data_IF_328503756161
#
_entry.id   IF_328503756161
#
_cell.length_a   1.000
_cell.length_b   1.000
_cell.length_c   1.000
_cell.angle_alpha   90.00
_cell.angle_beta   90.00
_cell.angle_gamma   90.00
#
_symmetry.space_group_name_H-M   'P 1'
#
loop_
_entity.id
_entity.type
_entity.pdbx_description
1 polymer ?
#
# COMPACT_ATOMS: atom_id res chain seq x y z
N UNK A 1 -78.73 -61.27 -27.38
CA UNK A 1 -78.32 -62.47 -26.86
C UNK A 1 -77.23 -62.40 -27.86
N UNK A 2 -76.02 -62.10 -27.26
CA UNK A 2 -75.63 -62.11 -25.71
C UNK A 2 -74.56 -62.05 -25.58
N UNK A 3 -73.54 -60.59 -25.59
CA UNK A 3 -72.67 -60.69 -24.73
C UNK A 3 -71.80 -61.11 -23.14
N UNK A 4 -71.32 -61.00 -22.73
CA UNK A 4 -70.19 -61.81 -21.98
C UNK A 4 -68.62 -60.89 -22.04
N UNK A 5 -68.14 -60.26 -21.24
CA UNK A 5 -66.77 -59.11 -21.39
C UNK A 5 -65.42 -60.02 -21.08
N UNK A 6 -64.28 -59.01 -20.98
CA UNK A 6 -63.02 -59.01 -20.04
C UNK A 6 -63.21 -56.95 -20.08
N UNK A 7 -63.46 -56.06 -18.86
CA UNK A 7 -61.99 -56.14 -17.58
C UNK A 7 -61.41 -55.80 -18.44
N UNK A 8 -60.58 -54.06 -17.45
CA UNK A 8 -60.89 -53.42 -16.96
C UNK A 8 -59.23 -52.30 -16.91
N UNK A 9 -59.99 -51.08 -16.08
CA UNK A 9 -59.15 -49.69 -15.60
C UNK A 9 -58.17 -48.87 -16.27
N UNK A 10 -58.34 -48.03 -16.13
CA UNK A 10 -57.43 -46.53 -16.21
C UNK A 10 -56.20 -46.67 -16.80
N UNK A 11 -56.38 -45.08 -17.52
CA UNK A 11 -55.31 -44.19 -16.73
C UNK A 11 -55.23 -42.82 -17.41
N UNK A 12 -55.96 -41.93 -16.67
CA UNK A 12 -55.77 -40.48 -16.79
C UNK A 12 -54.06 -39.97 -16.77
N UNK A 13 -53.64 -39.47 -18.00
CA UNK A 13 -52.16 -38.84 -17.63
C UNK A 13 -52.19 -37.58 -17.97
N UNK A 14 -52.43 -36.59 -17.00
CA UNK A 14 -52.19 -35.62 -16.81
C UNK A 14 -50.68 -35.40 -17.18
N UNK A 15 -50.54 -34.19 -18.02
CA UNK A 15 -49.21 -33.45 -18.60
C UNK A 15 -48.90 -32.58 -17.01
N UNK A 16 -47.95 -32.86 -17.00
CA UNK A 16 -46.71 -32.07 -15.96
C UNK A 16 -45.77 -31.52 -16.81
N UNK A 17 -45.47 -29.81 -16.17
CA UNK A 17 -45.00 -29.17 -17.71
C UNK A 17 -43.25 -29.05 -16.60
N UNK A 18 -42.83 -29.50 -18.08
CA UNK A 18 -41.36 -29.82 -17.73
C UNK A 18 -40.74 -29.02 -16.96
N UNK A 19 -39.80 -29.80 -16.04
CA UNK A 19 -38.54 -29.12 -15.45
C UNK A 19 -37.58 -28.69 -16.32
N UNK A 20 -37.63 -27.55 -16.62
CA UNK A 20 -36.48 -26.81 -17.90
C UNK A 20 -35.02 -27.13 -16.86
N UNK A 21 -33.86 -28.19 -17.49
CA UNK A 21 -32.65 -28.34 -16.87
C UNK A 21 -32.09 -26.66 -17.18
N UNK A 22 -31.98 -26.20 -16.22
CA UNK A 22 -31.08 -25.44 -16.34
C UNK A 22 -29.67 -25.74 -16.01
N UNK A 23 -28.94 -25.20 -17.44
CA UNK A 23 -27.24 -25.89 -17.63
C UNK A 23 -26.97 -24.72 -16.43
N UNK A 24 -26.03 -25.22 -16.11
CA UNK A 24 -25.11 -24.68 -15.35
C UNK A 24 -24.50 -23.48 -16.11
N UNK A 25 -24.61 -21.99 -15.98
CA UNK A 25 -23.87 -21.17 -15.96
C UNK A 25 -22.00 -21.17 -16.33
N UNK A 26 -21.58 -21.24 -17.31
CA UNK A 26 -20.06 -21.36 -17.05
C UNK A 26 -19.30 -20.89 -16.58
N UNK A 27 -18.19 -21.45 -15.52
CA UNK A 27 -17.93 -20.41 -14.37
C UNK A 27 -17.27 -18.98 -14.71
N UNK A 28 -17.21 -18.29 -14.32
CA UNK A 28 -17.38 -16.91 -14.20
C UNK A 28 -15.71 -16.77 -14.52
N UNK A 29 -14.80 -16.20 -15.19
CA UNK A 29 -13.81 -15.56 -15.32
C UNK A 29 -13.08 -15.07 -14.22
N UNK A 30 -12.01 -15.68 -13.68
CA UNK A 30 -12.00 -14.91 -12.12
C UNK A 30 -11.70 -13.59 -12.27
N UNK A 31 -11.60 -12.57 -13.50
CA UNK A 31 -11.62 -11.14 -13.78
C UNK A 31 -13.09 -10.54 -13.59
N UNK A 32 -14.02 -11.42 -14.53
CA UNK A 32 -15.58 -11.18 -14.43
C UNK A 32 -16.20 -11.55 -12.69
N UNK A 33 -15.56 -12.47 -11.90
CA UNK A 33 -16.06 -12.64 -10.77
C UNK A 33 -15.29 -11.27 -9.70
N UNK A 34 -14.11 -11.01 -9.55
CA UNK A 34 -13.43 -9.64 -9.32
C UNK A 34 -14.16 -8.17 -9.64
N UNK A 35 -14.78 -8.34 -10.75
CA UNK A 35 -15.41 -7.21 -11.66
C UNK A 35 -16.95 -7.07 -10.38
N UNK A 36 -17.78 -8.27 -10.24
CA UNK A 36 -18.79 -8.48 -9.52
C UNK A 36 -18.45 -7.93 -7.68
N UNK A 37 -17.21 -8.74 -7.38
CA UNK A 37 -17.47 -8.61 -6.15
C UNK A 37 -16.32 -7.33 -5.95
N UNK A 38 -15.61 -6.48 -6.29
CA UNK A 38 -14.70 -5.43 -6.00
C UNK A 38 -15.39 -4.27 -6.47
N UNK A 39 -15.50 -4.09 -8.02
CA UNK A 39 -16.02 -2.91 -8.40
C UNK A 39 -17.17 -2.79 -8.41
N UNK A 40 -18.13 -3.82 -7.97
CA UNK A 40 -19.72 -3.47 -8.04
C UNK A 40 -19.74 -3.62 -6.48
N UNK A 41 -19.76 -4.37 -5.99
CA UNK A 41 -19.86 -4.51 -4.46
C UNK A 41 -18.90 -3.48 -3.32
N UNK A 42 -17.57 -3.51 -4.03
CA UNK A 42 -17.08 -3.33 -3.13
C UNK A 42 -16.17 -4.05 -2.18
N UNK A 43 -16.15 -5.17 -2.30
CA UNK A 43 -15.55 -6.48 -1.22
C UNK A 43 -14.30 -6.43 -1.71
N UNK A 44 -13.63 -6.36 -1.32
CA UNK A 44 -12.31 -6.78 -1.16
C UNK A 44 -11.64 -8.17 -1.59
N UNK A 45 -11.09 -8.62 -2.37
CA UNK A 45 -10.80 -10.07 -2.83
C UNK A 45 -9.99 -10.91 -1.35
N UNK A 46 -10.52 -12.26 -1.04
CA UNK A 46 -9.72 -12.91 -0.05
C UNK A 46 -8.15 -13.30 -0.39
N UNK A 47 -7.44 -14.42 0.33
CA UNK A 47 -6.18 -14.73 -0.03
C UNK A 47 -5.66 -15.55 -1.27
N UNK A 48 -7.06 -16.29 -1.32
CA UNK A 48 -6.95 -17.51 -2.37
C UNK A 48 -7.21 -16.80 -4.07
N UNK A 49 -8.23 -15.45 -3.88
CA UNK A 49 -8.12 -14.73 -5.23
C UNK A 49 -7.63 -14.04 -5.44
N UNK A 50 -6.74 -12.90 -4.57
CA UNK A 50 -5.72 -12.53 -4.48
C UNK A 50 -4.39 -13.35 -5.33
N UNK A 51 -4.23 -14.31 -4.72
CA UNK A 51 -3.01 -15.56 -5.29
C UNK A 51 -3.67 -15.88 -6.94
N UNK A 52 -4.91 -16.56 -6.63
CA UNK A 52 -5.07 -16.66 -8.85
C UNK A 52 -4.81 -15.62 -8.89
N UNK A 53 -4.96 -13.95 -8.68
CA UNK A 53 -4.80 -12.36 -9.67
C UNK A 53 -3.81 -12.69 -10.04
N UNK A 54 -2.48 -12.89 -8.78
CA UNK A 54 -1.40 -12.88 -8.85
C UNK A 54 -0.60 -13.77 -9.85
N UNK A 55 -1.19 -14.77 -10.29
CA UNK A 55 -1.11 -16.02 -11.08
C UNK A 55 -1.41 -16.11 -12.32
N UNK A 56 -1.84 -14.69 -12.42
CA UNK A 56 -3.04 -14.61 -14.36
C UNK A 56 -1.56 -13.95 -15.14
N UNK A 57 -1.35 -15.60 -16.44
CA UNK A 57 -0.60 -15.04 -17.32
C UNK A 57 -0.66 -13.58 -17.94
N UNK A 58 0.76 -13.25 -18.53
CA UNK A 58 1.13 -12.04 -19.18
C UNK A 58 0.09 -11.25 -19.84
N UNK A 59 -0.42 -12.21 -20.45
CA UNK A 59 -1.97 -11.66 -21.67
C UNK A 59 -2.96 -11.16 -21.10
N UNK A 60 -3.42 -11.35 -19.66
CA UNK A 60 -4.18 -10.87 -19.05
C UNK A 60 -3.80 -9.52 -18.28
N UNK A 61 -2.18 -8.98 -18.17
CA UNK A 61 -2.28 -8.10 -17.46
C UNK A 61 -3.01 -7.05 -18.06
N UNK A 62 -2.67 -6.20 -18.97
CA UNK A 62 -3.76 -5.32 -19.19
C UNK A 62 -5.52 -5.45 -18.68
N UNK A 63 -5.96 -6.54 -19.00
CA UNK A 63 -7.14 -6.97 -18.53
C UNK A 63 -7.46 -6.31 -16.86
N UNK A 64 -6.92 -6.91 -15.97
CA UNK A 64 -6.40 -6.80 -14.83
C UNK A 64 -5.96 -5.33 -14.44
N UNK A 65 -5.16 -4.76 -15.01
CA UNK A 65 -4.78 -3.48 -14.50
C UNK A 65 -5.77 -2.58 -15.04
N UNK A 66 -7.08 -2.86 -16.02
CA UNK A 66 -8.05 -1.89 -16.87
C UNK A 66 -9.00 -2.11 -15.46
N UNK A 67 -8.90 -3.26 -14.90
CA UNK A 67 -9.80 -3.79 -13.63
C UNK A 67 -9.70 -2.60 -12.21
N UNK A 68 -8.37 -2.60 -11.95
CA UNK A 68 -7.95 -2.15 -11.02
C UNK A 68 -7.96 -0.33 -11.24
N UNK A 69 -7.93 -0.20 -12.35
CA UNK A 69 -8.41 1.15 -12.52
C UNK A 69 -9.74 1.44 -12.06
N UNK A 70 -10.40 0.90 -13.14
CA UNK A 70 -12.27 1.09 -12.84
C UNK A 70 -12.89 0.74 -11.10
N UNK A 71 -11.73 0.06 -10.42
CA UNK A 71 -12.53 -0.15 -9.24
C UNK A 71 -11.39 1.31 -8.42
N UNK A 72 -10.21 1.53 -8.36
CA UNK A 72 -9.85 2.78 -7.90
C UNK A 72 -10.67 3.94 -7.93
N UNK A 73 -11.39 4.18 -8.99
CA UNK A 73 -11.79 5.32 -10.05
C UNK A 73 -13.79 5.40 -9.23
N UNK A 74 -13.66 4.43 -8.97
CA UNK A 74 -15.47 3.98 -8.23
C UNK A 74 -14.81 4.13 -7.34
N UNK A 75 -14.32 4.01 -6.04
CA UNK A 75 -14.13 3.86 -4.72
C UNK A 75 -13.06 4.72 -4.23
N UNK A 76 -12.10 5.19 -5.11
CA UNK A 76 -11.29 6.62 -4.27
C UNK A 76 -11.56 7.95 -5.19
N UNK A 77 -11.94 7.78 -6.63
CA UNK A 77 -11.76 8.66 -7.12
C UNK A 77 -10.70 9.23 -8.41
N UNK A 78 -10.62 10.41 -9.04
CA UNK A 78 -9.79 10.59 -10.00
C UNK A 78 -8.57 11.14 -9.22
N UNK A 79 -8.64 11.71 -8.38
CA UNK A 79 -7.75 12.48 -7.47
C UNK A 79 -6.45 11.63 -7.19
N UNK A 80 -5.40 12.12 -6.73
CA UNK A 80 -3.91 11.49 -6.37
C UNK A 80 -3.16 12.71 -5.16
N UNK A 81 -2.97 11.38 -4.29
CA UNK A 81 -2.96 12.55 -2.90
C UNK A 81 -0.43 12.23 -3.33
N UNK A 82 -0.02 13.28 -2.86
CA UNK A 82 1.48 13.53 -2.87
C UNK A 82 2.07 14.22 -1.86
N UNK A 83 2.85 13.32 -1.27
CA UNK A 83 3.64 12.88 0.02
C UNK A 83 5.18 13.38 -0.45
N UNK A 84 5.60 14.21 0.80
CA UNK A 84 6.99 14.15 0.71
C UNK A 84 7.32 13.57 2.22
N UNK A 85 8.59 13.46 2.34
CA UNK A 85 9.13 12.56 3.37
C UNK A 85 11.04 13.20 3.74
N UNK A 86 10.97 12.46 5.13
CA UNK A 86 12.43 13.94 5.21
C UNK A 86 12.77 12.95 6.44
N UNK A 87 13.78 12.22 6.28
CA UNK A 87 14.82 12.22 7.80
C UNK A 87 15.33 12.94 8.68
N UNK A 88 14.65 13.05 9.83
CA UNK A 88 14.99 13.45 11.06
C UNK A 88 16.27 13.03 11.62
N UNK A 89 16.30 11.93 11.70
CA UNK A 89 17.55 11.07 12.42
C UNK A 89 17.71 9.64 11.03
N UNK A 90 18.89 9.64 10.32
CA UNK A 90 19.30 9.04 9.39
C UNK A 90 20.51 7.87 9.73
N UNK A 91 20.53 6.22 9.91
CA UNK A 91 21.49 5.74 9.93
C UNK A 91 21.52 5.13 11.12
N UNK A 92 22.48 4.10 11.59
CA UNK A 92 22.61 3.61 12.94
C UNK A 92 21.95 3.04 13.49
N UNK A 93 20.64 2.74 13.06
CA UNK A 93 19.36 2.15 13.04
C UNK A 93 19.27 0.95 14.60
N UNK A 94 19.35 0.51 15.56
CA UNK A 94 19.30 -0.54 16.32
C UNK A 94 19.28 -1.91 16.05
N UNK A 95 17.84 -1.92 14.68
CA UNK A 95 17.05 -3.08 13.81
C UNK A 95 18.59 -3.89 12.91
N UNK A 96 17.79 -4.71 12.53
CA UNK A 96 18.50 -5.86 11.82
C UNK A 96 17.96 -5.79 10.41
N UNK A 97 17.07 -5.26 10.12
CA UNK A 97 16.12 -5.28 8.45
C UNK A 97 16.84 -5.60 7.52
N UNK A 98 17.01 -6.94 6.90
CA UNK A 98 17.89 -7.12 6.37
C UNK A 98 18.08 -6.40 4.64
N UNK A 99 16.95 -5.46 4.68
CA UNK A 99 17.14 -5.21 2.90
C UNK A 99 17.08 -3.84 3.34
N UNK A 100 17.35 -3.18 4.49
CA UNK A 100 17.64 -1.47 5.38
C UNK A 100 19.08 -1.42 5.01
N UNK A 101 19.55 -0.03 4.06
CA UNK A 101 20.49 0.31 4.58
C UNK A 101 20.93 1.14 5.78
N UNK A 102 20.06 1.44 6.38
CA UNK A 102 19.88 2.36 7.89
C UNK A 102 20.22 1.65 9.10
N UNK A 103 20.53 0.20 9.03
CA UNK A 103 20.52 -0.60 9.87
C UNK A 103 22.11 -0.36 10.05
N UNK A 104 22.32 -0.03 11.70
CA UNK A 104 24.10 -0.22 12.35
C UNK A 104 24.32 -1.78 12.47
N UNK A 105 24.00 -2.60 11.86
CA UNK A 105 24.29 -4.36 12.49
C UNK A 105 24.96 -4.31 10.84
N UNK A 106 24.67 -3.84 9.79
CA UNK A 106 25.57 -4.17 8.54
C UNK A 106 26.45 -2.93 7.91
N UNK A 107 27.52 -3.34 7.38
CA UNK A 107 28.78 -2.49 6.82
C UNK A 107 28.28 -1.28 5.59
N UNK A 108 27.16 -1.20 5.62
CA UNK A 108 26.37 -0.22 5.00
C UNK A 108 27.27 1.17 4.97
N UNK A 109 27.38 2.41 3.68
CA UNK A 109 27.94 2.93 3.36
C UNK A 109 27.14 4.40 4.30
N UNK A 110 25.83 3.86 4.90
CA UNK A 110 24.80 5.19 5.52
C UNK A 110 25.58 5.38 6.42
N UNK A 111 25.61 6.98 6.62
CA UNK A 111 26.03 7.64 8.00
C UNK A 111 24.96 8.23 8.94
N UNK A 112 25.61 8.21 10.66
CA UNK A 112 24.35 9.09 10.97
C UNK A 112 24.30 10.43 10.84
N UNK A 113 23.49 10.85 10.91
CA UNK A 113 22.90 12.13 10.89
C UNK A 113 21.74 12.67 11.69
N UNK A 114 21.38 13.58 12.07
CA UNK A 114 20.27 14.52 12.50
C UNK A 114 20.32 15.63 11.55
N UNK A 115 18.92 15.92 11.24
CA UNK A 115 18.43 16.73 10.31
C UNK A 115 18.21 18.04 11.30
N UNK A 116 18.64 19.47 11.42
CA UNK A 116 18.07 20.32 12.13
C UNK A 116 17.00 20.86 11.61
N UNK A 117 16.28 22.10 12.80
CA UNK A 117 14.51 22.16 13.08
C UNK A 117 14.28 23.90 11.58
N UNK A 118 15.62 24.15 11.55
CA UNK A 118 15.52 24.85 10.02
C UNK A 118 15.45 24.33 9.00
N UNK A 119 15.88 23.19 8.44
CA UNK A 119 16.24 22.03 7.27
C UNK A 119 14.99 21.63 7.57
N UNK A 120 14.29 20.80 8.07
CA UNK A 120 13.44 20.69 8.51
C UNK A 120 12.21 21.23 8.21
N UNK A 121 11.68 22.71 8.69
CA UNK A 121 10.86 23.68 7.88
C UNK A 121 10.76 23.52 6.67
N UNK A 122 12.21 23.59 6.02
CA UNK A 122 12.52 24.51 4.69
C UNK A 122 12.11 23.02 4.22
N UNK A 123 12.42 21.91 4.25
CA UNK A 123 12.03 20.69 3.75
C UNK A 123 10.08 20.26 3.89
N UNK A 124 9.30 21.08 4.62
CA UNK A 124 7.99 21.24 4.81
C UNK A 124 7.62 21.96 3.62
N UNK A 125 8.47 22.88 3.70
CA UNK A 125 7.53 24.62 2.48
C UNK A 125 7.84 23.44 1.03
N UNK A 126 9.13 22.95 1.04
CA UNK A 126 8.82 22.46 -0.53
C UNK A 126 8.52 21.55 -0.74
N UNK A 127 8.33 20.74 -0.22
CA UNK A 127 7.28 19.86 -0.23
C UNK A 127 5.60 20.08 -0.33
N UNK A 128 4.92 21.27 0.72
CA UNK A 128 3.62 22.24 0.69
C UNK A 128 3.81 22.70 -1.31
N UNK A 129 5.02 23.34 -1.38
CA UNK A 129 5.52 23.76 -2.76
C UNK A 129 4.75 23.14 -4.23
N UNK A 130 5.00 22.20 -4.30
CA UNK A 130 4.62 20.72 -4.91
C UNK A 130 3.35 20.36 -4.97
N UNK A 131 2.23 20.84 -4.39
CA UNK A 131 1.08 20.75 -3.82
C UNK A 131 0.80 18.89 -3.06
N UNK A 132 1.69 18.94 -2.42
CA UNK A 132 1.73 17.86 -1.60
C UNK A 132 0.71 18.53 -0.55
N UNK A 133 0.21 17.10 0.08
CA UNK A 133 -1.34 17.23 1.15
C UNK A 133 -0.25 17.48 2.55
N UNK A 134 0.30 16.43 2.06
CA UNK A 134 1.14 15.57 3.33
C UNK A 134 2.79 15.64 3.68
N UNK A 135 3.24 15.74 4.43
CA UNK A 135 4.67 15.85 4.80
C UNK A 135 5.11 14.95 6.24
N UNK A 136 5.95 13.84 5.95
CA UNK A 136 5.76 12.86 7.01
C UNK A 136 7.80 12.92 7.78
N UNK A 137 7.71 12.76 8.98
CA UNK A 137 8.87 13.02 9.33
C UNK A 137 9.07 11.00 9.95
N UNK A 138 11.02 11.42 9.24
CA UNK A 138 10.99 9.93 9.63
C UNK A 138 12.18 9.92 9.92
N UNK A 139 12.24 8.49 11.41
CA UNK A 139 13.84 8.12 12.46
C UNK A 139 13.80 6.65 12.21
N UNK A 140 15.27 6.76 11.59
CA UNK A 140 15.99 5.40 11.85
C UNK A 140 16.51 5.01 13.28
N UNK A 141 15.23 4.74 13.57
CA UNK A 141 15.31 3.90 15.31
C UNK A 141 13.97 2.63 15.39
N UNK A 142 14.48 2.03 16.38
CA UNK A 142 13.53 1.32 16.63
C UNK A 142 11.81 1.51 17.24
N UNK A 143 12.26 2.65 17.94
CA UNK A 143 11.20 3.59 18.47
C UNK A 143 11.70 4.58 19.18
N UNK A 144 10.81 5.64 19.25
CA UNK A 144 11.29 7.19 19.67
C UNK A 144 11.70 7.00 21.26
N UNK A 145 12.71 7.94 21.26
CA UNK A 145 13.10 8.42 23.29
C UNK A 145 12.60 9.46 23.19
N UNK A 146 11.73 10.45 24.70
CA UNK A 146 12.13 11.31 24.63
C UNK A 146 12.84 12.49 24.00
N UNK A 147 14.24 12.30 23.89
CA UNK A 147 14.90 13.50 23.15
C UNK A 147 14.18 13.42 21.44
N UNK A 148 14.25 12.58 20.89
CA UNK A 148 13.48 12.38 19.37
C UNK A 148 11.62 12.94 19.96
N UNK A 149 10.94 12.59 20.82
CA UNK A 149 9.65 13.61 20.48
C UNK A 149 9.61 14.39 20.85
N UNK A 150 10.78 14.77 21.20
CA UNK A 150 10.84 16.34 21.52
C UNK A 150 11.05 17.07 20.28
N UNK A 151 12.56 16.91 19.85
CA UNK A 151 12.77 17.61 18.38
C UNK A 151 11.37 17.33 17.13
N UNK A 152 10.75 16.30 17.35
CA UNK A 152 9.61 16.39 16.53
C UNK A 152 8.62 17.56 16.92
N UNK A 153 8.03 17.57 18.07
CA UNK A 153 7.14 18.32 18.86
C UNK A 153 7.93 20.25 18.49
N UNK A 154 8.97 20.16 17.92
CA UNK A 154 9.75 21.08 18.21
C UNK A 154 9.79 21.36 16.68
N UNK A 155 9.76 20.67 15.77
CA UNK A 155 9.63 20.65 14.32
C UNK A 155 8.75 20.92 13.91
N UNK A 156 7.50 20.53 14.86
CA UNK A 156 5.92 20.54 14.56
C UNK A 156 5.84 21.75 14.69
N UNK A 157 5.98 22.42 15.39
CA UNK A 157 5.39 23.65 16.21
C UNK A 157 6.43 24.75 15.09
N UNK A 158 7.63 24.80 14.83
CA UNK A 158 8.16 25.48 13.81
C UNK A 158 7.68 25.53 12.48
N UNK A 159 7.08 24.12 12.10
CA UNK A 159 6.57 24.04 10.59
C UNK A 159 5.15 25.28 10.83
N UNK A 160 4.63 25.06 11.74
CA UNK A 160 3.13 25.79 12.01
C UNK A 160 3.39 27.22 12.54
N UNK A 161 4.92 27.75 12.68
CA UNK A 161 5.19 29.11 13.25
C UNK A 161 5.40 29.73 12.00
N UNK A 162 6.07 28.60 10.82
CA UNK A 162 6.28 29.26 9.61
C UNK A 162 5.34 29.44 8.37
N UNK A 163 3.75 29.41 9.44
CA UNK A 163 2.60 29.45 8.57
C UNK A 163 2.55 28.37 7.72
N UNK A 164 2.99 26.99 7.68
CA UNK A 164 2.14 26.27 6.56
C UNK A 164 1.19 25.18 7.21
N UNK A 165 0.80 24.83 6.63
CA UNK A 165 -0.64 23.90 7.20
C UNK A 165 -0.61 22.58 6.66
N UNK A 166 0.42 21.88 6.18
CA UNK A 166 0.49 20.73 5.11
C UNK A 166 0.31 20.01 6.31
N UNK A 167 0.01 18.46 6.28
CA UNK A 167 -0.71 17.37 7.16
C UNK A 167 1.00 17.02 7.62
N UNK A 168 0.92 16.44 9.00
CA UNK A 168 2.25 15.93 9.53
C UNK A 168 2.24 15.05 9.37
N UNK A 169 2.75 13.73 8.99
CA UNK A 169 2.81 12.31 9.81
C UNK A 169 4.06 11.94 9.95
N UNK A 170 4.15 11.02 10.93
CA UNK A 170 5.84 10.12 11.26
C UNK A 170 5.89 9.15 10.70
N UNK A 171 7.19 8.58 11.19
CA UNK A 171 7.59 7.31 11.11
C UNK A 171 8.85 6.96 12.06
N UNK A 172 8.51 6.92 13.09
CA UNK A 172 9.52 6.36 14.52
C UNK A 172 9.65 5.68 14.89
N UNK A 173 8.86 4.21 14.44
CA UNK A 173 9.51 2.83 15.09
C UNK A 173 7.89 2.44 15.75
N UNK A 174 8.29 1.44 16.34
CA UNK A 174 7.48 0.83 17.50
C UNK A 174 6.97 2.07 18.52
N UNK A 175 6.08 1.95 18.73
CA UNK A 175 5.54 2.89 19.86
C UNK A 175 4.92 2.31 20.97
N UNK A 176 4.69 3.37 22.50
CA UNK A 176 4.16 2.89 23.47
C UNK A 176 2.58 3.54 23.46
N UNK A 177 1.91 3.43 24.48
CA UNK A 177 0.34 4.33 24.17
C UNK A 177 0.96 5.50 24.72
N UNK A 178 2.02 6.31 25.46
CA UNK A 178 1.88 7.18 26.17
C UNK A 178 2.48 7.99 24.90
N UNK A 179 3.36 7.51 24.04
CA UNK A 179 3.68 7.98 22.69
C UNK A 179 2.82 7.89 21.66
N UNK A 180 1.90 7.78 21.56
CA UNK A 180 1.01 7.70 20.90
C UNK A 180 0.12 8.98 21.27
N UNK A 181 0.01 8.78 22.31
CA UNK A 181 -1.00 10.32 23.14
C UNK A 181 -0.32 11.41 22.59
N UNK A 182 1.12 11.37 23.23
CA UNK A 182 1.83 12.87 22.68
C UNK A 182 2.13 13.34 21.28
N UNK A 183 1.58 12.22 20.21
CA UNK A 183 1.73 12.51 19.08
C UNK A 183 0.44 12.97 18.66
N UNK A 184 -0.99 12.49 19.31
CA UNK A 184 -1.83 12.58 19.09
C UNK A 184 -2.14 14.84 19.13
N UNK A 185 -1.22 14.96 20.68
CA UNK A 185 -1.26 16.01 20.92
C UNK A 185 -0.55 17.26 20.04
N UNK A 186 0.49 16.44 19.56
CA UNK A 186 1.34 17.37 18.74
C UNK A 186 0.03 17.42 17.30
N UNK A 187 -0.76 17.07 16.99
CA UNK A 187 -1.49 16.80 15.93
C UNK A 187 -0.51 16.62 14.75
N UNK A 188 -0.15 15.23 14.73
CA UNK A 188 0.44 14.10 13.66
C UNK A 188 -1.01 13.45 13.78
N UNK A 189 -1.27 13.97 12.18
CA UNK A 189 -2.63 13.25 11.94
C UNK A 189 -2.20 11.16 11.34
N UNK A 190 -0.83 11.43 11.09
CA UNK A 190 -0.50 9.81 10.13
C UNK A 190 0.09 8.93 10.79
N UNK A 191 0.16 7.87 11.01
CA UNK A 191 1.25 7.31 11.47
C UNK A 191 1.84 5.87 10.64
N UNK A 192 3.14 6.32 10.05
CA UNK A 192 3.71 5.58 9.44
C UNK A 192 4.31 3.81 9.81
N UNK A 193 4.07 2.92 9.59
CA UNK A 193 4.53 1.70 10.36
C UNK A 193 3.94 0.33 9.69
N UNK A 194 5.04 0.28 8.40
CA UNK A 194 5.10 -0.77 7.56
C UNK A 194 4.89 -2.16 8.43
N UNK A 195 4.08 -3.35 7.91
CA UNK A 195 4.22 -4.74 8.06
C UNK A 195 5.66 -5.31 7.87
N UNK A 196 5.68 -4.63 6.32
CA UNK A 196 7.28 -5.18 5.80
C UNK A 196 7.05 -6.31 4.93
N UNK A 197 6.43 -7.27 4.93
CA UNK A 197 6.18 -8.76 4.50
C UNK A 197 5.14 -9.55 5.13
N UNK A 198 4.62 -10.66 4.73
CA UNK A 198 3.81 -11.10 5.36
C UNK A 198 4.39 -11.84 6.32
N UNK A 199 3.12 -12.30 7.41
CA UNK A 199 3.79 -12.58 8.71
C UNK A 199 4.65 -13.53 8.49
N UNK A 200 4.14 -14.89 7.71
CA UNK A 200 4.96 -15.86 7.67
C UNK A 200 6.38 -15.69 7.17
N UNK A 201 6.45 -14.90 6.36
CA UNK A 201 7.50 -14.26 5.81
C UNK A 201 9.19 -13.35 6.73
N UNK A 202 7.88 -13.01 7.73
CA UNK A 202 8.67 -11.73 8.55
C UNK A 202 10.04 -12.37 9.43
N UNK A 203 10.19 -13.65 9.99
CA UNK A 203 11.54 -14.31 10.33
C UNK A 203 12.36 -14.39 9.77
N UNK A 204 12.32 -13.97 8.30
CA UNK A 204 13.58 -13.85 7.12
C UNK A 204 14.10 -12.71 6.69
N UNK A 205 13.03 -11.55 6.88
CA UNK A 205 13.61 -10.14 7.01
C UNK A 205 13.93 -9.13 8.34
N UNK A 206 13.64 -9.53 9.48
CA UNK A 206 13.63 -8.93 10.65
C UNK A 206 13.78 -9.93 11.75
N UNK A 207 15.23 -9.82 12.45
CA UNK A 207 14.87 -10.54 14.07
C UNK A 207 14.71 -9.89 14.83
N UNK A 208 15.11 -8.56 15.41
CA UNK A 208 15.62 -7.93 16.61
C UNK A 208 14.00 -7.25 17.39
N UNK A 209 12.65 -7.52 16.57
CA UNK A 209 11.28 -7.47 17.04
C UNK A 209 10.72 -8.25 16.07
N UNK A 210 9.58 -8.39 16.38
CA UNK A 210 8.50 -9.25 15.57
C UNK A 210 7.55 -8.61 15.07
N UNK A 211 7.00 -9.48 13.87
CA UNK A 211 5.52 -8.86 13.27
C UNK A 211 4.66 -8.43 14.20
N UNK A 212 4.03 -8.78 15.43
CA UNK A 212 3.49 -8.89 15.96
C UNK A 212 3.48 -7.38 17.16
N UNK A 213 4.59 -7.38 17.32
CA UNK A 213 4.98 -5.41 17.78
C UNK A 213 4.61 -4.83 16.83
N UNK A 214 4.96 -4.83 15.39
CA UNK A 214 4.51 -3.80 14.82
C UNK A 214 2.87 -3.71 14.42
N UNK A 215 2.00 -4.75 14.18
CA UNK A 215 0.47 -4.98 14.53
C UNK A 215 0.20 -4.30 16.00
N UNK A 216 0.42 -4.01 17.09
CA UNK A 216 0.52 -3.77 18.13
C UNK A 216 0.41 -2.27 18.17
N UNK A 217 1.27 -1.97 17.97
CA UNK A 217 1.88 -0.25 17.22
C UNK A 217 0.35 0.49 16.33
N UNK A 218 0.73 -0.64 15.17
CA UNK A 218 -0.43 -0.13 14.12
C UNK A 218 -2.04 -0.05 14.79
N UNK A 219 -2.13 -0.82 15.89
CA UNK A 219 -3.49 -1.14 16.58
C UNK A 219 -3.51 -0.04 17.44
N UNK A 220 -2.42 0.88 18.46
CA UNK A 220 -2.90 1.94 19.27
C UNK A 220 -2.82 2.94 18.58
N UNK A 221 -2.09 3.02 17.41
CA UNK A 221 -2.38 4.67 16.66
C UNK A 221 -3.96 4.32 15.92
N UNK A 222 -4.66 3.70 15.57
CA UNK A 222 -5.83 3.40 14.88
C UNK A 222 -7.01 3.68 15.97
N UNK A 223 -6.65 3.04 17.42
CA UNK A 223 -7.56 3.40 18.41
C UNK A 223 -7.71 4.96 19.04
N UNK A 224 -6.25 5.26 18.44
CA UNK A 224 -5.87 6.72 19.26
C UNK A 224 -7.11 7.89 17.59
N UNK A 225 -6.87 7.14 17.15
CA UNK A 225 -7.95 8.04 15.82
C UNK A 225 -6.88 8.95 15.14
N UNK A 226 -5.58 8.39 14.65
CA UNK A 226 -4.90 8.59 13.95
C UNK A 226 -4.78 7.90 12.66
N UNK A 227 -4.67 8.56 11.42
CA UNK A 227 -4.96 7.47 10.00
C UNK A 227 -3.87 6.35 10.13
N UNK A 228 -3.92 5.38 9.85
CA UNK A 228 -3.00 3.89 9.88
C UNK A 228 -2.40 4.15 8.44
N UNK A 229 -1.14 4.40 7.96
CA UNK A 229 0.02 4.12 7.03
C UNK A 229 0.88 2.87 7.64
N UNK A 230 0.30 1.82 6.73
CA UNK A 230 0.94 0.57 6.69
C UNK A 230 1.12 -0.10 5.58
N UNK A 231 2.30 -0.36 4.27
CA UNK A 231 2.46 -1.33 3.94
C UNK A 231 3.70 -2.18 4.04
N UNK A 232 4.44 -2.63 3.03
CA UNK A 232 6.12 -3.16 2.90
C UNK A 232 6.88 -3.09 1.42
N UNK A 233 7.57 -4.01 1.73
CA UNK A 233 8.49 -4.22 0.37
C UNK A 233 8.18 -5.57 -0.54
N UNK A 234 7.87 -5.33 -1.68
CA UNK A 234 7.99 -6.69 -2.59
C UNK A 234 9.48 -6.66 -3.03
N UNK A 235 9.60 -7.89 -3.13
CA UNK A 235 10.85 -8.30 -3.68
C UNK A 235 11.74 -8.40 -2.70
N UNK A 236 11.51 -9.09 -1.25
CA UNK A 236 12.72 -9.94 -0.28
C UNK A 236 13.13 -10.79 -0.43
N UNK A 237 12.42 -11.41 -1.40
CA UNK A 237 12.31 -12.88 -1.72
C UNK A 237 11.53 -14.04 -1.26
N UNK A 238 10.12 -13.05 -1.15
CA UNK A 238 8.51 -13.53 -0.64
C UNK A 238 8.29 -14.80 -1.50
N UNK A 239 7.57 -15.60 -1.59
CA UNK A 239 6.65 -16.04 -2.43
C UNK A 239 5.38 -15.74 -3.03
N UNK A 240 4.87 -16.04 -3.94
CA UNK A 240 3.69 -15.13 -4.78
C UNK A 240 2.81 -15.10 -3.39
N UNK A 241 2.38 -16.44 -2.93
CA UNK A 241 1.85 -16.94 -1.64
C UNK A 241 1.72 -15.65 -0.70
N UNK A 242 3.24 -15.56 -0.40
CA UNK A 242 3.18 -14.64 0.81
C UNK A 242 2.87 -13.07 0.39
N UNK A 243 2.90 -12.72 -0.59
CA UNK A 243 2.45 -11.60 -0.96
C UNK A 243 0.37 -11.68 -1.05
N UNK A 244 0.45 -12.48 -1.36
CA UNK A 244 -1.26 -12.81 -1.33
C UNK A 244 -1.93 -12.48 0.47
N UNK A 245 -0.95 -13.54 1.19
CA UNK A 245 -1.19 -13.14 2.32
C UNK A 245 -0.73 -12.12 2.69
N UNK A 246 0.46 -11.22 2.49
CA UNK A 246 0.40 -10.21 3.07
C UNK A 246 -0.85 -8.93 2.37
N UNK A 247 -0.93 -9.31 1.43
CA UNK A 247 -2.41 -8.06 1.05
C UNK A 247 -3.62 -8.61 1.72
N UNK A 248 -4.24 -9.33 2.02
CA UNK A 248 -4.93 -9.34 2.76
C UNK A 248 -4.43 -9.09 4.51
N UNK A 249 -3.55 -9.41 4.95
CA UNK A 249 -3.22 -9.06 6.10
C UNK A 249 -3.17 -7.58 6.11
N UNK A 250 -2.68 -6.59 5.11
CA UNK A 250 -2.97 -5.33 5.14
C UNK A 250 -4.39 -4.87 4.98
N UNK A 251 -5.17 -5.48 4.35
CA UNK A 251 -6.65 -5.37 3.94
C UNK A 251 -7.42 -5.64 5.31
N UNK A 252 -7.17 -6.32 6.29
CA UNK A 252 -7.41 -6.25 7.60
C UNK A 252 -7.48 -5.67 9.12
N UNK A 253 -6.04 -4.73 8.45
CA UNK A 253 -5.82 -3.69 9.22
C UNK A 253 -6.47 -2.36 9.16
N UNK A 254 -7.65 -2.51 8.15
CA UNK A 254 -8.53 -1.54 7.39
C UNK A 254 -7.49 0.23 7.15
N UNK A 255 -6.10 0.16 6.75
CA UNK A 255 -5.67 0.73 6.73
C UNK A 255 -6.34 2.43 5.77
N UNK A 256 -5.40 3.56 6.20
CA UNK A 256 -5.69 4.61 5.12
C UNK A 256 -5.37 4.76 3.96
N UNK A 257 -4.17 4.29 4.36
CA UNK A 257 -2.79 4.03 2.99
C UNK A 257 -2.08 2.63 3.33
N UNK A 258 -1.54 3.32 2.07
CA UNK A 258 -0.69 1.17 1.91
C UNK A 258 0.66 1.82 0.82
N UNK A 259 1.33 2.46 1.80
CA UNK A 259 3.03 2.76 0.73
C UNK A 259 3.31 0.58 -0.08
N UNK A 260 3.51 1.11 -0.97
CA UNK A 260 4.11 -0.01 -1.74
C UNK A 260 5.56 0.28 -2.40
N UNK A 261 6.44 -0.09 -1.86
CA UNK A 261 7.59 -0.33 -2.21
C UNK A 261 8.04 -1.51 -2.64
N UNK A 262 9.23 -1.20 -3.52
CA UNK A 262 9.76 -2.28 -4.30
C UNK A 262 11.55 -2.23 -3.75
N UNK A 263 11.94 -3.71 -3.25
CA UNK A 263 13.26 -3.67 -3.02
C UNK A 263 14.16 -3.04 -3.69
N UNK A 264 14.87 -2.34 -3.49
CA UNK A 264 16.30 -1.64 -3.79
C UNK A 264 17.30 -1.84 -3.17
N UNK A 265 17.90 -3.10 -3.61
CA UNK A 265 19.68 -3.78 -3.30
C UNK A 265 20.68 -3.16 -2.59
N UNK A 266 20.74 -3.04 -1.41
CA UNK A 266 21.49 -1.82 -0.83
C UNK A 266 23.44 -2.34 -0.07
N UNK A 267 24.43 -1.82 -1.27
CA UNK A 267 25.38 -2.67 -0.68
C UNK A 267 25.59 -2.90 0.59
N UNK A 268 25.99 -3.63 0.78
CA UNK A 268 26.51 -4.56 2.57
C UNK A 268 25.43 -4.72 3.23
N UNK A 269 24.05 -4.29 2.79
CA UNK A 269 23.01 -5.12 3.45
C UNK A 269 23.09 -6.95 2.98
N UNK A 270 22.14 -7.76 3.58
CA UNK A 270 22.02 -8.89 3.43
C UNK A 270 21.65 -9.32 1.80
N UNK A 271 20.71 -8.20 1.58
CA UNK A 271 20.15 -8.04 0.36
C UNK A 271 20.68 -7.50 -0.77
N UNK A 272 21.52 -7.64 -0.81
CA UNK A 272 22.75 -7.08 -1.64
C UNK A 272 22.39 -6.79 -2.81
N UNK A 273 22.30 -8.42 -3.12
CA UNK A 273 22.29 -9.49 -4.53
C UNK A 273 21.32 -10.02 -4.80
N UNK A 274 20.10 -9.14 -4.44
CA UNK A 274 18.64 -9.75 -4.86
C UNK A 274 18.45 -8.86 -6.04
N UNK A 275 17.65 -9.98 -7.20
CA UNK A 275 17.54 -9.04 -8.37
C UNK A 275 15.55 -8.59 -7.65
N UNK A 276 15.95 -7.34 -8.87
CA UNK A 276 15.04 -6.71 -8.53
C UNK A 276 13.63 -7.04 -9.09
N UNK A 277 12.07 -6.61 -8.74
CA UNK A 277 11.10 -7.60 -9.01
C UNK A 277 11.33 -7.52 -10.89
N UNK A 278 10.40 -8.01 -11.45
CA UNK A 278 10.15 -7.99 -13.21
C UNK A 278 9.17 -6.90 -12.96
N UNK A 279 9.01 -5.88 -13.97
CA UNK A 279 7.95 -4.46 -14.07
C UNK A 279 6.33 -5.20 -14.27
N UNK A 280 6.55 -6.35 -15.21
CA UNK A 280 5.52 -6.65 -15.02
C UNK A 280 4.10 -7.62 -13.74
N UNK A 281 5.10 -8.35 -12.86
CA UNK A 281 4.83 -8.93 -11.59
C UNK A 281 4.54 -7.80 -10.34
N UNK A 282 5.21 -6.79 -10.52
CA UNK A 282 5.52 -5.74 -9.87
C UNK A 282 4.27 -5.12 -10.31
N UNK A 283 3.59 -4.65 -11.44
CA UNK A 283 1.97 -4.32 -12.28
C UNK A 283 1.05 -5.30 -11.48
N UNK A 284 1.93 -6.71 -11.59
CA UNK A 284 0.46 -7.71 -11.32
C UNK A 284 -0.27 -7.35 -9.91
N UNK A 285 1.36 -7.37 -8.97
CA UNK A 285 0.93 -7.09 -7.46
C UNK A 285 0.07 -5.90 -7.50
N UNK A 286 0.62 -4.90 -8.00
CA UNK A 286 -0.03 -3.59 -7.85
C UNK A 286 -1.70 -3.53 -7.68
N UNK A 287 -2.37 -3.91 -9.09
CA UNK A 287 -3.87 -4.32 -9.26
C UNK A 287 -4.25 -5.47 -8.27
N UNK A 288 -3.55 -6.82 -8.25
CA UNK A 288 -4.11 -7.47 -7.13
C UNK A 288 -4.10 -6.57 -5.30
N UNK A 289 -3.23 -5.90 -5.14
CA UNK A 289 -3.69 -5.12 -3.86
C UNK A 289 -4.36 -3.99 -4.16
N UNK A 290 -4.72 -3.65 -5.17
CA UNK A 290 -6.40 -3.23 -5.53
C UNK A 290 -7.38 -3.63 -5.10
N UNK A 291 -7.33 -4.66 -5.88
CA UNK A 291 -8.34 -5.35 -5.98
C UNK A 291 -9.05 -6.00 -4.09
N UNK A 292 -7.40 -6.42 -3.52
CA UNK A 292 -7.95 -6.24 -2.56
C UNK A 292 -8.16 -5.26 -1.36
N UNK A 293 -8.18 -4.32 -1.32
CA UNK A 293 -8.63 -3.12 -0.60
C UNK A 293 -9.14 -2.01 -1.91
N UNK A 294 -10.11 -2.25 -1.73
CA UNK A 294 -11.04 -1.31 -3.32
C UNK A 294 -10.69 0.37 -2.92
N UNK A 295 -10.87 0.69 -1.42
CA UNK A 295 -11.02 1.65 -0.93
C UNK A 295 -10.17 2.54 -0.12
N UNK A 296 -9.10 1.97 -0.47
CA UNK A 296 -7.17 2.06 0.58
C UNK A 296 -6.84 3.01 -0.37
N UNK A 297 -5.74 4.18 0.01
CA UNK A 297 -5.08 4.76 -0.51
C UNK A 297 -3.77 3.95 -0.62
N UNK A 298 -3.49 3.47 -2.22
CA UNK A 298 -2.16 2.57 -2.61
C UNK A 298 -1.06 3.81 -3.27
N UNK A 299 0.15 3.95 -2.41
CA UNK A 299 0.78 5.10 -2.52
C UNK A 299 1.99 4.03 -3.13
N UNK A 300 2.45 4.75 -4.45
CA UNK A 300 4.05 4.16 -4.73
C UNK A 300 5.31 5.20 -3.87
N UNK A 301 6.22 4.17 -3.41
CA UNK A 301 7.28 4.37 -2.13
C UNK A 301 8.19 4.03 -3.06
N UNK A 302 9.20 3.86 -2.17
CA UNK A 302 10.56 3.61 -2.37
C UNK A 302 10.71 2.06 -4.01
N UNK A 303 11.87 2.74 -4.65
CA UNK A 303 12.02 1.50 -5.66
C UNK A 303 11.30 1.58 -6.91
N UNK A 304 10.06 1.99 -6.67
CA UNK A 304 9.26 2.54 -8.60
C UNK A 304 10.49 3.04 -9.86
N UNK A 305 11.12 3.56 -9.40
CA UNK A 305 11.85 3.95 -10.12
C UNK A 305 13.06 3.21 -11.08
N UNK A 306 13.73 2.20 -10.25
CA UNK A 306 14.43 0.53 -10.44
C UNK A 306 13.46 -0.40 -11.07
N UNK A 307 12.52 -0.75 -10.41
CA UNK A 307 11.48 -1.72 -11.07
C UNK A 307 10.31 -1.11 -12.00
N UNK A 308 10.27 -0.21 -12.35
CA UNK A 308 8.95 0.43 -13.28
C UNK A 308 9.33 0.84 -14.32
N UNK A 309 10.24 1.73 -13.80
CA UNK A 309 10.75 2.79 -14.81
C UNK A 309 9.32 3.95 -15.33
N UNK A 310 9.67 4.66 -16.02
CA UNK A 310 8.65 5.75 -16.22
C UNK A 310 7.77 4.96 -16.89
N UNK A 311 7.19 4.21 -17.56
CA UNK A 311 6.43 3.55 -18.40
C UNK A 311 5.64 2.36 -17.25
N UNK A 312 6.15 2.05 -16.82
CA UNK A 312 5.82 1.31 -16.02
C UNK A 312 4.99 1.90 -14.37
N UNK A 313 5.53 2.70 -13.75
CA UNK A 313 4.96 4.02 -13.09
C UNK A 313 3.95 4.73 -13.46
N UNK A 314 3.55 5.02 -14.89
CA UNK A 314 2.48 5.62 -15.06
C UNK A 314 1.43 4.21 -15.69
N UNK A 315 1.95 3.19 -16.13
CA UNK A 315 0.79 1.53 -16.00
C UNK A 315 0.57 1.54 -14.69
N UNK A 316 0.89 1.73 -13.36
CA UNK A 316 0.65 1.48 -11.83
C UNK A 316 -0.30 2.54 -11.41
N UNK A 317 0.31 3.66 -12.22
CA UNK A 317 -1.14 4.55 -11.76
C UNK A 317 -2.24 4.72 -12.45
N UNK A 318 -2.11 3.85 -13.62
CA UNK A 318 -3.30 3.62 -14.88
C UNK A 318 -3.68 2.44 -13.87
N UNK A 319 -3.16 1.57 -13.00
CA UNK A 319 -3.49 0.38 -12.55
C UNK A 319 -3.99 -0.24 -11.05
N UNK A 320 -4.26 1.27 -10.18
CA UNK A 320 -4.52 0.77 -8.91
C UNK A 320 -4.16 1.92 -7.94
N UNK A 321 -3.03 2.34 -8.29
CA UNK A 321 -2.23 3.46 -7.34
C UNK A 321 -2.88 4.60 -7.39
N UNK A 322 -2.73 5.47 -6.69
CA UNK A 322 -3.72 7.12 -6.34
C UNK A 322 -2.78 7.84 -5.64
N UNK A 323 -1.23 7.76 -5.22
CA UNK A 323 -0.68 8.37 -4.26
C UNK A 323 0.66 8.23 -4.80
N UNK A 324 1.38 9.26 -4.66
CA UNK A 324 3.17 9.16 -4.89
C UNK A 324 3.83 9.58 -3.39
N UNK A 325 4.98 9.07 -3.06
CA UNK A 325 5.74 10.18 -2.86
C UNK A 325 7.06 10.88 -4.13
N UNK A 326 7.01 11.71 -3.33
CA UNK A 326 7.74 12.90 -4.80
C UNK A 326 8.98 13.26 -4.22
N UNK A 327 10.30 13.24 -5.08
CA UNK A 327 11.07 13.68 -4.79
C UNK A 327 12.59 12.46 -4.06
N UNK A 328 13.21 12.64 -3.25
CA UNK A 328 14.21 11.64 -2.80
C UNK A 328 13.63 11.09 -1.70
N UNK A 329 13.51 9.60 -1.16
CA UNK A 329 13.48 8.81 -0.44
C UNK A 329 14.96 9.31 0.33
N UNK A 330 14.35 8.25 2.09
CA UNK A 330 15.54 8.52 3.07
C UNK A 330 17.06 8.44 2.56
N UNK A 331 17.31 7.20 1.87
CA UNK A 331 18.32 7.17 1.48
C UNK A 331 18.69 6.77 -0.08
N UNK A 332 17.55 6.87 -0.81
CA UNK A 332 17.80 6.43 -2.06
C UNK A 332 17.40 7.41 -2.72
N UNK A 333 17.61 7.75 -3.75
CA UNK A 333 16.90 8.95 -4.98
C UNK A 333 16.31 8.23 -5.87
N UNK A 334 15.37 9.06 -5.71
CA UNK A 334 13.93 8.72 -6.40
C UNK A 334 14.30 9.80 -7.55
N UNK A 335 12.92 10.36 -8.23
CA UNK A 335 13.56 11.12 -9.03
C UNK A 335 12.78 12.93 -8.82
N UNK A 336 13.39 13.83 -9.43
CA UNK A 336 12.68 14.92 -9.61
C UNK A 336 11.37 15.04 -9.01
N UNK A 337 10.55 15.64 -7.84
CA UNK A 337 9.31 16.03 -7.83
C UNK A 337 8.56 16.71 -9.26
N UNK A 338 9.03 17.34 -9.84
CA UNK A 338 8.44 17.80 -11.06
C UNK A 338 8.31 17.03 -11.96
N UNK A 339 9.37 16.06 -12.05
CA UNK A 339 9.10 14.56 -13.16
C UNK A 339 7.52 14.00 -12.93
N UNK A 340 7.49 13.86 -11.57
CA UNK A 340 6.27 13.11 -10.77
C UNK A 340 5.01 13.95 -11.01
N UNK A 341 4.95 15.13 -11.01
CA UNK A 341 4.23 16.03 -11.43
C UNK A 341 3.56 16.25 -12.79
N UNK A 342 4.43 16.03 -13.56
CA UNK A 342 4.27 16.37 -14.90
C UNK A 342 3.52 15.00 -15.68
N UNK A 343 4.07 13.86 -15.29
CA UNK A 343 3.47 11.94 -15.23
C UNK A 343 1.92 12.73 -14.51
N UNK A 344 1.75 13.09 -13.82
CA UNK A 344 0.68 13.17 -13.44
C UNK A 344 -0.60 14.61 -14.41
N UNK A 345 0.03 14.75 -14.51
CA UNK A 345 -0.91 16.30 -15.50
C UNK A 345 -0.85 15.83 -16.70
N UNK A 346 0.21 14.45 -17.59
CA UNK A 346 -0.09 13.75 -18.76
C UNK A 346 -0.96 12.48 -18.84
N UNK A 347 -1.14 11.81 -17.26
CA UNK A 347 -1.99 11.01 -17.35
C UNK A 347 -4.01 11.72 -16.75
N UNK A 348 -3.54 13.14 -16.85
CA UNK A 348 -5.15 13.77 -16.27
C UNK A 348 -5.28 13.48 -14.91
N UNK A 349 -4.07 13.49 -14.16
CA UNK A 349 -4.66 12.94 -12.83
C UNK A 349 -4.74 14.05 -12.01
N UNK A 350 -5.37 14.78 -11.19
CA UNK A 350 -5.78 15.80 -10.45
C UNK A 350 -5.33 15.53 -9.22
N UNK A 351 -4.43 16.37 -8.89
CA UNK A 351 -3.81 16.44 -7.54
C UNK A 351 -4.65 16.94 -6.42
N UNK A 352 -5.01 16.40 -5.36
CA UNK A 352 -6.21 16.84 -4.46
C UNK A 352 -5.92 17.85 -3.70
N UNK A 353 -5.01 18.92 -2.80
CA UNK A 353 -4.69 19.69 -2.63
C UNK A 353 -5.06 20.87 -3.45
N UNK A 354 -4.81 20.71 -5.15
CA UNK A 354 -5.13 21.44 -5.84
C UNK A 354 -6.40 21.89 -6.51
N UNK A 355 -6.95 20.76 -6.61
CA UNK A 355 -8.57 20.25 -6.35
C UNK A 355 -9.28 21.07 -5.87
N UNK A 356 -8.90 21.22 -4.33
CA UNK A 356 -9.65 21.70 -3.77
C UNK A 356 -9.82 23.70 -3.60
N UNK A 357 -8.49 23.83 -4.16
CA UNK A 357 -8.20 25.32 -4.59
C UNK A 357 -8.77 26.19 -5.52
N UNK A 358 -9.62 25.52 -6.50
CA UNK A 358 -10.25 25.49 -7.67
C UNK A 358 -11.58 25.42 -7.28
#
# INVERSE_FOLDING_TARGET
MTAVPDTDVSDSRGSAPGRGLRHPEPPKSLLAFAREQVLENGVGLGEQQVLDVLRLPDERLPDLLALAHEVRMRWCGPEVEVEGIISLKTGGCPEDCHFCSQSGRFPTPVRSAWLDIPNLVKAARQTAETGATEFCIVAAVRGPDQRLLSQVREGVRAIREDGNDIQIACSLGMLTQEQVDELVDMGVHRYNHNLETARSHFPSVVTTHTWEERWDTLRMVADAGMEVCCGGIIGMGETVEQRAEFAVQLAELNPHEVPMNFLIPQPGTPYEHYEIVEGKDALRTVAAFRLAMPRTMLRFAGGRELTLGDLGAEQGMLGGINAIIVGNYLTNLGRPASADLEMLDELKMPIKALSDSL
#
